data_IF_277423084424
#
_entry.id   IF_277423084424
#
_cell.length_a   1.000
_cell.length_b   1.000
_cell.length_c   1.000
_cell.angle_alpha   90.00
_cell.angle_beta   90.00
_cell.angle_gamma   90.00
#
_symmetry.space_group_name_H-M   'P 1'
#
loop_
_entity.id
_entity.type
_entity.pdbx_description
1 polymer ?
#
# COMPACT_ATOMS: atom_id res chain seq x y z
N UNK A 1 -11.65 5.93 24.01
CA UNK A 1 -10.89 6.40 24.11
C UNK A 1 -9.32 6.30 23.82
N UNK A 2 -8.27 7.08 23.33
CA UNK A 2 -6.69 6.67 23.29
C UNK A 2 -5.92 6.01 24.26
N UNK A 3 -6.08 6.53 25.35
CA UNK A 3 -5.56 5.73 26.87
C UNK A 3 -6.43 4.59 26.94
N UNK A 4 -7.16 4.23 26.57
CA UNK A 4 -7.97 2.67 26.64
C UNK A 4 -7.97 1.69 25.61
N UNK A 5 -7.26 2.30 24.43
CA UNK A 5 -6.53 1.72 23.42
C UNK A 5 -5.37 1.03 23.45
N UNK A 6 -4.45 1.91 24.12
CA UNK A 6 -2.94 1.87 24.06
C UNK A 6 -2.86 0.92 25.81
N UNK A 7 -3.86 0.88 26.35
CA UNK A 7 -3.56 0.44 27.57
C UNK A 7 -3.87 -1.46 26.91
N UNK A 8 -4.72 -1.81 26.17
CA UNK A 8 -5.52 -2.53 25.85
C UNK A 8 -3.99 -3.38 24.67
N UNK A 9 -3.18 -2.36 24.09
CA UNK A 9 -2.08 -2.58 23.59
C UNK A 9 -1.09 -3.01 24.32
N UNK A 10 -0.96 -2.51 25.11
CA UNK A 10 0.30 -2.84 26.11
C UNK A 10 0.00 -4.10 26.48
N UNK A 11 -1.60 -4.46 27.23
CA UNK A 11 -1.68 -6.04 27.69
C UNK A 11 -1.69 -6.96 26.79
N UNK A 12 -1.37 -7.09 25.00
CA UNK A 12 -1.72 -7.91 23.99
C UNK A 12 -0.01 -7.97 23.53
N UNK A 13 0.84 -6.82 23.60
CA UNK A 13 1.81 -6.85 23.07
C UNK A 13 3.52 -6.77 23.74
N UNK A 14 3.34 -7.71 24.54
CA UNK A 14 4.55 -7.56 24.95
C UNK A 14 5.97 -6.35 25.21
N UNK A 15 6.13 -5.81 24.04
CA UNK A 15 6.60 -4.92 23.41
C UNK A 15 6.61 -3.20 23.69
N UNK A 16 5.00 -3.51 23.93
CA UNK A 16 4.44 -1.88 24.34
C UNK A 16 3.67 -2.12 25.96
N UNK A 17 4.38 -3.20 27.20
CA UNK A 17 3.48 -3.42 27.91
C UNK A 17 4.21 -2.15 28.93
N UNK A 18 5.43 -1.51 29.30
CA UNK A 18 5.96 -0.50 29.72
C UNK A 18 5.54 0.84 29.09
N UNK A 19 4.59 0.86 28.22
CA UNK A 19 4.04 2.05 27.60
C UNK A 19 2.83 2.19 27.94
N UNK A 20 2.82 3.69 29.22
CA UNK A 20 1.66 4.32 29.82
C UNK A 20 1.53 5.86 29.26
N UNK A 21 0.70 6.63 29.27
CA UNK A 21 -0.12 7.73 28.76
C UNK A 21 1.15 8.97 30.11
N UNK A 22 1.17 8.91 30.72
CA UNK A 22 2.35 9.32 31.76
C UNK A 22 4.20 9.46 31.39
N UNK A 23 4.08 8.08 30.77
CA UNK A 23 5.41 7.76 30.28
C UNK A 23 5.64 8.02 29.11
N UNK A 24 4.96 8.11 28.20
CA UNK A 24 4.95 9.16 27.01
C UNK A 24 5.40 10.52 27.32
N UNK A 25 4.86 11.10 27.98
CA UNK A 25 5.54 12.68 28.17
C UNK A 25 5.26 13.29 27.15
N UNK A 26 6.52 14.42 27.03
CA UNK A 26 6.25 15.31 25.51
C UNK A 26 7.30 14.55 24.79
N UNK A 27 8.62 13.68 25.09
CA UNK A 27 9.07 13.33 24.02
C UNK A 27 8.99 11.67 23.96
N UNK A 28 7.84 10.94 24.20
CA UNK A 28 7.72 10.00 23.52
C UNK A 28 8.75 9.04 24.59
N UNK A 29 8.65 7.70 24.29
CA UNK A 29 9.91 6.37 24.42
C UNK A 29 9.83 5.31 23.09
N UNK A 30 11.29 5.18 23.27
CA UNK A 30 11.60 4.25 22.31
C UNK A 30 11.25 2.93 22.30
N UNK A 31 10.87 2.19 21.42
CA UNK A 31 10.08 1.48 21.05
C UNK A 31 11.23 0.09 21.03
N UNK A 32 11.92 -1.00 21.69
CA UNK A 32 10.96 -1.62 22.37
C UNK A 32 10.45 -1.28 23.92
N UNK A 33 9.67 -1.27 24.44
CA UNK A 33 10.06 -0.73 25.90
C UNK A 33 9.31 -1.77 26.97
N UNK A 34 10.22 -2.07 27.81
CA UNK A 34 9.78 -3.14 29.07
C UNK A 34 9.44 -2.72 30.03
N UNK A 35 8.49 -3.72 30.39
CA UNK A 35 7.07 -3.65 31.31
C UNK A 35 7.65 -2.67 32.60
N UNK A 36 9.19 -2.52 32.96
CA UNK A 36 9.28 -1.39 33.92
C UNK A 36 9.30 -0.28 33.30
N UNK A 37 9.30 0.18 32.05
CA UNK A 37 9.26 1.54 31.46
C UNK A 37 10.60 2.02 30.99
N UNK A 38 11.44 1.29 31.09
CA UNK A 38 12.68 1.18 30.39
C UNK A 38 12.57 0.90 28.26
N UNK A 39 13.14 2.08 27.85
CA UNK A 39 12.96 2.03 26.36
C UNK A 39 14.25 2.03 26.02
N UNK A 40 14.11 1.60 24.37
CA UNK A 40 15.45 0.87 23.66
C UNK A 40 15.92 2.18 22.88
N UNK A 41 17.11 2.68 23.46
CA UNK A 41 18.04 4.19 22.58
C UNK A 41 18.69 3.29 21.81
N UNK A 42 18.82 1.87 21.49
CA UNK A 42 19.97 0.95 20.43
C UNK A 42 19.13 -0.39 20.02
N UNK A 43 18.78 -0.39 19.03
CA UNK A 43 17.84 -1.69 18.72
C UNK A 43 19.52 -2.45 18.30
N UNK A 44 19.36 -4.06 19.17
CA UNK A 44 20.01 -5.02 18.72
C UNK A 44 21.56 -4.69 19.28
N UNK A 45 21.66 -3.83 20.22
CA UNK A 45 23.27 -3.35 20.55
C UNK A 45 24.21 -4.42 20.93
N UNK A 46 23.98 -5.71 21.86
CA UNK A 46 24.30 -6.82 21.65
C UNK A 46 24.67 -8.07 21.18
N UNK A 47 23.10 -8.38 20.90
CA UNK A 47 22.59 -9.28 19.80
C UNK A 47 21.06 -9.30 19.40
N UNK A 48 20.64 -10.05 18.31
CA UNK A 48 19.89 -10.53 17.98
C UNK A 48 18.58 -10.96 18.80
N UNK A 49 17.52 -10.72 19.00
CA UNK A 49 16.60 -11.46 19.87
C UNK A 49 16.25 -12.80 19.35
N UNK A 50 16.75 -13.22 18.01
CA UNK A 50 15.96 -14.40 17.56
C UNK A 50 17.88 -15.21 17.13
N UNK A 51 19.06 -14.77 17.80
CA UNK A 51 20.51 -15.28 17.10
C UNK A 51 21.12 -14.89 16.35
N UNK A 52 21.24 -15.88 15.52
CA UNK A 52 22.24 -15.57 14.52
C UNK A 52 21.20 -15.84 12.98
N UNK A 53 21.47 -14.78 12.16
CA UNK A 53 20.42 -15.05 11.11
C UNK A 53 20.39 -16.31 10.52
N UNK A 54 19.49 -16.73 10.08
CA UNK A 54 18.97 -18.24 9.20
C UNK A 54 19.40 -18.47 8.02
N UNK A 55 20.01 -18.91 7.46
CA UNK A 55 20.22 -19.20 5.88
C UNK A 55 19.08 -20.22 5.42
N UNK A 56 18.49 -19.89 4.89
CA UNK A 56 17.13 -20.67 3.94
C UNK A 56 17.55 -20.62 2.54
N UNK A 57 17.57 -22.35 2.08
CA UNK A 57 17.10 -22.24 0.84
C UNK A 57 15.66 -22.14 0.36
N UNK A 58 15.14 -21.62 -0.47
CA UNK A 58 14.17 -21.50 -1.32
C UNK A 58 14.17 -21.91 -2.72
N UNK A 59 13.02 -22.58 -3.22
CA UNK A 59 12.85 -22.83 -4.95
C UNK A 59 11.32 -21.27 -5.18
N UNK A 60 11.93 -21.11 -6.55
CA UNK A 60 10.96 -20.00 -6.84
C UNK A 60 9.27 -20.82 -7.02
N UNK A 61 8.73 -20.17 -6.61
CA UNK A 61 7.25 -20.10 -6.84
C UNK A 61 6.55 -19.25 -7.45
N UNK A 62 5.14 -19.49 -8.51
CA UNK A 62 4.65 -18.13 -9.03
C UNK A 62 3.55 -17.97 -7.48
N UNK A 63 3.13 -16.74 -7.74
CA UNK A 63 2.26 -16.11 -6.43
C UNK A 63 0.80 -17.18 -6.79
N UNK A 64 0.47 -17.28 -5.72
CA UNK A 64 -0.84 -18.27 -5.89
C UNK A 64 -2.04 -17.34 -6.26
N UNK A 65 -1.86 -15.88 -5.73
CA UNK A 65 -2.67 -14.73 -6.05
C UNK A 65 -2.62 -14.85 -7.85
N UNK A 66 -1.62 -15.20 -8.69
CA UNK A 66 -1.57 -15.36 -10.38
C UNK A 66 -2.19 -16.73 -10.69
N UNK A 67 -1.45 -17.69 -10.08
CA UNK A 67 -2.23 -18.75 -10.20
C UNK A 67 -3.56 -19.15 -10.33
N UNK A 68 -4.25 -18.53 -9.56
CA UNK A 68 -5.42 -18.71 -9.08
C UNK A 68 -6.45 -17.85 -10.14
N UNK A 69 -6.21 -16.57 -10.14
CA UNK A 69 -7.32 -15.37 -10.91
C UNK A 69 -6.57 -14.98 -12.48
N UNK A 70 -5.66 -15.33 -12.65
CA UNK A 70 -5.02 -14.96 -13.90
C UNK A 70 -5.77 -14.93 -15.04
N UNK A 71 -7.10 -16.53 -15.24
CA UNK A 71 -8.05 -16.27 -16.10
C UNK A 71 -9.03 -15.14 -16.21
N UNK A 72 -9.22 -14.64 -14.85
CA UNK A 72 -10.23 -13.61 -14.83
C UNK A 72 -9.49 -11.97 -15.27
N UNK A 73 -8.37 -12.20 -14.38
CA UNK A 73 -7.48 -10.66 -13.77
C UNK A 73 -5.88 -11.04 -14.47
N UNK A 74 -6.00 -11.09 -15.96
CA UNK A 74 -4.39 -11.53 -16.62
C UNK A 74 -3.42 -10.96 -16.35
N UNK A 75 -3.19 -9.39 -15.86
CA UNK A 75 -2.63 -8.49 -15.61
C UNK A 75 -2.20 -8.42 -14.41
N UNK A 76 -0.82 -8.15 -13.77
CA UNK A 76 -0.45 -8.30 -12.81
C UNK A 76 -0.20 -6.86 -12.26
N UNK A 77 -0.89 -6.74 -11.24
CA UNK A 77 -0.71 -5.26 -10.92
C UNK A 77 0.67 -5.07 -10.02
N UNK A 78 1.55 -3.80 -10.08
CA UNK A 78 3.18 -3.75 -9.43
C UNK A 78 2.71 -2.67 -8.53
N UNK A 79 3.17 -1.96 -7.63
CA UNK A 79 2.25 -0.68 -6.80
C UNK A 79 4.26 -0.56 -5.99
N UNK A 80 4.33 0.81 -6.13
CA UNK A 80 5.77 1.40 -5.61
C UNK A 80 5.57 2.64 -5.44
N UNK A 81 6.54 3.56 -5.41
CA UNK A 81 6.89 4.87 -5.13
C UNK A 81 7.49 5.75 -6.17
N UNK A 82 6.86 7.02 -6.43
CA UNK A 82 7.54 7.32 -7.15
C UNK A 82 8.53 8.89 -6.07
N UNK A 83 9.30 9.01 -6.96
CA UNK A 83 10.73 9.98 -6.05
C UNK A 83 10.05 11.11 -5.00
N UNK A 84 9.20 11.66 -6.08
CA UNK A 84 8.71 13.12 -5.09
C UNK A 84 7.59 12.97 -4.06
N UNK A 85 7.25 11.53 -3.94
CA UNK A 85 6.67 11.44 -2.93
C UNK A 85 6.85 9.73 -1.50
N UNK A 86 6.65 10.38 -0.44
CA UNK A 86 7.12 9.69 0.72
C UNK A 86 5.57 8.98 1.24
N UNK A 87 5.69 7.58 1.30
CA UNK A 87 4.49 6.51 1.38
C UNK A 87 3.48 7.08 1.12
N UNK A 88 2.25 7.66 1.77
CA UNK A 88 1.12 8.31 1.35
C UNK A 88 0.76 9.93 1.23
N UNK A 89 1.89 10.22 1.42
CA UNK A 89 2.46 11.48 0.92
C UNK A 89 1.84 12.60 1.82
N UNK A 90 1.37 12.34 2.90
CA UNK A 90 0.61 13.18 4.09
C UNK A 90 1.60 14.28 4.44
N UNK A 91 2.81 14.23 4.15
CA UNK A 91 4.11 15.49 4.35
C UNK A 91 3.99 15.68 3.08
N UNK A 92 4.87 14.86 2.14
CA UNK A 92 5.18 15.49 0.56
C UNK A 92 4.27 16.00 -0.27
N UNK A 93 2.91 15.86 -0.22
CA UNK A 93 1.93 17.07 -0.28
C UNK A 93 1.64 18.26 -0.16
N UNK A 94 2.10 18.45 0.93
CA UNK A 94 2.38 19.86 1.44
C UNK A 94 3.79 20.80 1.06
N UNK A 95 4.04 20.03 0.25
CA UNK A 95 5.62 20.90 -0.72
C UNK A 95 4.91 21.09 -1.66
N UNK A 96 6.15 21.52 -2.67
CA UNK A 96 5.94 22.20 -4.42
C UNK A 96 6.36 20.63 -4.78
N UNK A 97 6.43 19.40 -4.03
CA UNK A 97 6.91 18.21 -5.38
C UNK A 97 5.01 17.53 -5.43
N UNK A 98 3.86 18.36 -4.88
CA UNK A 98 2.83 18.28 -5.53
C UNK A 98 2.49 18.75 -7.24
N UNK A 99 3.26 19.73 -7.27
CA UNK A 99 3.29 20.32 -8.38
C UNK A 99 3.76 19.62 -9.47
N UNK A 100 4.83 18.41 -9.31
CA UNK A 100 5.84 17.66 -10.17
C UNK A 100 4.49 16.34 -10.23
N UNK A 101 4.56 15.91 -9.21
CA UNK A 101 3.41 14.75 -9.25
C UNK A 101 2.06 15.00 -8.37
N UNK A 102 0.93 15.41 -9.20
CA UNK A 102 -0.21 15.28 -8.40
C UNK A 102 -1.42 14.51 -7.81
N UNK A 103 -0.99 13.00 -8.71
CA UNK A 103 -2.14 12.14 -8.61
C UNK A 103 -1.16 10.78 -9.18
N UNK A 104 -1.72 9.66 -8.63
CA UNK A 104 -1.40 8.17 -9.05
C UNK A 104 -1.96 8.07 -10.54
N UNK A 105 -0.72 7.65 -10.96
CA UNK A 105 -1.15 7.22 -12.61
C UNK A 105 -0.98 5.80 -12.93
N UNK A 106 -1.87 5.31 -14.08
CA UNK A 106 -1.65 4.12 -14.08
C UNK A 106 -0.68 3.38 -15.45
N UNK A 107 0.08 2.78 -15.28
CA UNK A 107 1.49 3.01 -16.28
C UNK A 107 0.83 1.65 -16.90
N UNK A 108 0.67 1.48 -18.98
CA UNK A 108 -0.01 0.52 -19.13
C UNK A 108 1.11 0.45 -20.23
N UNK A 109 1.43 -0.82 -20.70
CA UNK A 109 2.58 -1.72 -21.93
C UNK A 109 1.52 -1.11 -22.92
N UNK A 110 2.17 -0.33 -24.05
CA UNK A 110 1.54 0.07 -24.81
C UNK A 110 0.62 -1.65 -26.04
N UNK A 111 1.03 -2.32 -25.96
CA UNK A 111 0.33 -3.84 -26.00
C UNK A 111 -0.73 -3.93 -25.50
N UNK A 112 -0.52 -4.21 -24.41
CA UNK A 112 -1.92 -3.76 -23.61
C UNK A 112 -3.07 -3.13 -23.05
N UNK A 113 -2.32 -1.59 -23.71
CA UNK A 113 -3.25 -0.55 -23.82
C UNK A 113 -4.15 -0.66 -25.60
N UNK A 114 -3.14 -0.97 -25.88
CA UNK A 114 -4.20 -1.49 -27.73
C UNK A 114 -5.15 -2.32 -27.44
N UNK A 115 -5.25 -3.34 -26.65
CA UNK A 115 -5.98 -4.52 -26.42
C UNK A 115 -6.81 -4.23 -25.80
N UNK A 116 -7.10 -3.04 -25.09
CA UNK A 116 -8.33 -2.44 -24.10
C UNK A 116 -8.91 -1.06 -24.99
N UNK A 117 -8.09 -0.93 -26.00
CA UNK A 117 -8.29 0.85 -26.57
C UNK A 117 -8.49 1.75 -25.44
N UNK A 118 -7.18 1.73 -24.98
CA UNK A 118 -6.55 2.55 -23.78
C UNK A 118 -5.67 3.54 -24.52
N UNK A 119 -5.52 5.18 -24.34
CA UNK A 119 -4.57 6.27 -24.97
C UNK A 119 -3.88 6.97 -23.46
N UNK A 120 -3.05 7.05 -23.67
CA UNK A 120 -2.56 8.38 -22.50
C UNK A 120 -3.32 9.68 -22.49
N UNK A 121 -3.99 9.42 -21.37
CA UNK A 121 -5.36 10.57 -20.64
C UNK A 121 -6.50 10.12 -20.42
N UNK A 122 -6.66 8.58 -20.93
CA UNK A 122 -7.71 8.12 -20.40
C UNK A 122 -8.27 7.98 -19.17
N UNK A 123 -9.38 7.88 -18.41
CA UNK A 123 -9.97 6.89 -17.07
C UNK A 123 -9.98 5.55 -17.53
N UNK A 124 -9.72 5.16 -16.67
CA UNK A 124 -9.93 3.18 -16.54
C UNK A 124 -10.03 3.29 -15.18
N UNK A 125 -11.04 1.73 -14.76
CA UNK A 125 -11.00 1.05 -14.32
C UNK A 125 -10.37 -0.20 -13.76
N UNK A 126 -9.20 -0.18 -12.80
CA UNK A 126 -8.53 -1.24 -12.69
C UNK A 126 -8.98 -1.87 -11.51
N UNK A 127 -9.20 -3.06 -11.35
CA UNK A 127 -10.01 -3.88 -10.49
C UNK A 127 -9.72 -5.14 -10.53
N UNK A 128 -9.89 -5.78 -9.35
CA UNK A 128 -9.78 -7.26 -9.51
C UNK A 128 -11.01 -7.87 -8.50
N UNK A 129 -10.94 -9.59 -8.12
CA UNK A 129 -12.02 -9.73 -7.54
C UNK A 129 -12.46 -9.13 -5.93
N UNK A 130 -11.52 -8.40 -5.55
CA UNK A 130 -11.60 -7.78 -4.15
C UNK A 130 -12.48 -6.29 -4.25
N UNK A 131 -12.04 -5.60 -5.49
CA UNK A 131 -12.42 -4.09 -5.41
C UNK A 131 -11.93 -3.50 -6.81
N UNK A 132 -12.57 -2.32 -7.07
CA UNK A 132 -11.83 -1.54 -8.23
C UNK A 132 -11.61 -0.12 -7.92
N UNK A 133 -10.61 0.72 -8.76
CA UNK A 133 -10.38 1.80 -8.80
C UNK A 133 -10.30 2.47 -10.29
N UNK A 134 -10.65 4.27 -10.48
CA UNK A 134 -10.50 4.69 -11.38
C UNK A 134 -9.37 5.55 -11.32
N UNK A 135 -8.17 5.21 -12.58
CA UNK A 135 -7.21 5.76 -12.45
C UNK A 135 -7.07 6.41 -13.63
N UNK A 136 -6.23 7.79 -13.88
CA UNK A 136 -5.71 8.47 -15.29
C UNK A 136 -4.57 7.46 -15.54
N UNK A 137 -4.35 6.78 -17.21
CA UNK A 137 -3.91 5.73 -17.63
C UNK A 137 -2.43 6.90 -18.52
N UNK A 138 -1.53 6.49 -18.56
CA UNK A 138 -0.32 6.23 -19.23
C UNK A 138 0.34 5.52 -19.67
N UNK A 139 0.49 5.48 -21.22
CA UNK A 139 0.53 4.24 -22.14
C UNK A 139 2.11 5.05 -22.31
N UNK A 140 3.23 3.39 -21.57
CA UNK A 140 4.69 3.98 -22.01
C UNK A 140 4.98 2.42 -21.48
N UNK A 141 6.67 2.54 -22.10
CA UNK A 141 7.25 0.84 -22.30
C UNK A 141 8.07 1.15 -21.18
N UNK A 142 7.98 1.89 -20.29
CA UNK A 142 8.91 1.62 -18.74
C UNK A 142 7.86 0.36 -18.17
N UNK A 143 6.70 0.00 -18.51
CA UNK A 143 6.35 -1.41 -17.65
C UNK A 143 6.64 -2.00 -18.90
N UNK A 144 6.55 -3.77 -18.62
CA UNK A 144 6.35 -4.68 -19.42
C UNK A 144 5.03 -5.40 -20.02
N UNK A 145 5.15 -5.77 -20.97
CA UNK A 145 3.44 -6.33 -21.43
C UNK A 145 3.05 -7.42 -20.28
N UNK A 146 1.89 -7.53 -19.96
CA UNK A 146 1.24 -7.87 -18.82
C UNK A 146 1.35 -7.57 -17.43
N UNK A 147 2.10 -5.96 -17.52
CA UNK A 147 1.93 -5.55 -16.20
C UNK A 147 1.96 -4.13 -15.98
N UNK A 148 0.66 -3.88 -15.34
CA UNK A 148 0.58 -2.23 -14.71
C UNK A 148 1.04 -2.01 -13.68
N UNK A 149 2.12 -0.63 -13.46
CA UNK A 149 2.17 0.08 -12.44
C UNK A 149 1.03 1.04 -11.74
N UNK A 150 0.94 1.70 -10.37
CA UNK A 150 0.81 2.56 -9.92
C UNK A 150 1.47 2.96 -8.89
N UNK A 151 0.97 3.78 -7.86
CA UNK A 151 1.41 4.15 -6.76
C UNK A 151 0.20 4.06 -5.65
N UNK A 152 0.77 4.74 -4.62
CA UNK A 152 -0.59 4.78 -3.75
C UNK A 152 -0.08 5.80 -2.36
N UNK A 153 0.38 6.72 -2.85
CA UNK A 153 0.49 8.21 -2.89
C UNK A 153 -0.53 9.32 -2.53
N UNK A 154 -1.66 8.76 -3.00
CA UNK A 154 -3.11 9.43 -3.22
C UNK A 154 -4.12 9.41 -2.77
N UNK A 155 -4.69 9.48 -1.39
CA UNK A 155 -5.98 8.19 -0.62
C UNK A 155 -6.64 8.45 -1.08
N UNK A 156 -6.90 9.27 -2.42
CA UNK A 156 -8.43 9.37 -3.45
C UNK A 156 -8.26 8.27 -3.98
N UNK A 157 -7.56 7.75 -4.47
CA UNK A 157 -7.83 6.88 -5.39
C UNK A 157 -7.71 5.52 -4.57
N UNK A 158 -7.40 5.37 -3.20
CA UNK A 158 -7.83 3.89 -2.42
C UNK A 158 -7.13 2.57 -3.38
N UNK A 159 -5.74 2.58 -3.97
CA UNK A 159 -4.85 1.69 -5.04
C UNK A 159 -5.61 0.68 -4.11
N UNK A 160 -5.44 0.26 -2.42
CA UNK A 160 -5.05 -0.76 -1.60
C UNK A 160 -7.05 -1.70 -1.60
N UNK A 161 -7.73 -0.95 -2.32
CA UNK A 161 -8.96 -1.88 -2.37
C UNK A 161 -8.90 -2.81 -3.88
N UNK A 162 -7.61 -2.70 -4.50
CA UNK A 162 -7.61 -4.36 -5.33
C UNK A 162 -6.10 -4.63 -5.29
N UNK A 163 -5.64 -4.51 -4.26
CA UNK A 163 -4.46 -5.41 -3.56
C UNK A 163 -4.77 -6.87 -2.97
N UNK A 164 -4.02 -7.75 -3.45
CA UNK A 164 -4.37 -8.96 -2.76
C UNK A 164 -3.94 -8.92 -1.29
N UNK A 165 -4.92 -10.11 -0.66
CA UNK A 165 -4.25 -10.78 0.88
C UNK A 165 -2.88 -11.32 1.18
N UNK A 166 -2.43 -11.88 -0.43
CA UNK A 166 -1.55 -12.77 0.03
C UNK A 166 -0.36 -12.42 1.30
N UNK A 167 0.14 -12.94 1.66
CA UNK A 167 1.19 -12.91 2.87
C UNK A 167 2.32 -13.99 3.02
N UNK A 168 3.77 -13.45 3.40
CA UNK A 168 4.22 -14.55 3.86
C UNK A 168 4.28 -15.28 5.26
N UNK A 169 4.30 -16.52 5.11
CA UNK A 169 3.59 -17.02 6.54
C UNK A 169 4.04 -17.11 7.54
N UNK A 170 5.79 -16.86 7.22
CA UNK A 170 6.83 -16.56 8.67
C UNK A 170 6.71 -15.14 9.33
N UNK A 171 6.56 -14.18 8.74
CA UNK A 171 6.87 -12.73 8.62
C UNK A 171 5.96 -12.19 8.57
N UNK A 172 4.38 -12.54 7.86
CA UNK A 172 3.57 -11.91 7.57
C UNK A 172 3.27 -10.95 6.99
N UNK A 173 4.30 -10.57 6.07
CA UNK A 173 5.06 -9.36 5.02
C UNK A 173 3.97 -9.59 4.01
N UNK A 174 3.24 -8.71 3.91
CA UNK A 174 1.56 -8.71 2.45
C UNK A 174 2.59 -8.48 1.15
N UNK A 175 1.77 -9.18 0.22
CA UNK A 175 2.20 -9.23 -0.94
C UNK A 175 1.50 -8.47 -1.88
N UNK A 176 1.66 -7.66 -1.42
CA UNK A 176 0.91 -6.20 -2.40
C UNK A 176 1.53 -5.18 -3.26
N UNK A 177 2.44 -6.01 -3.76
CA UNK A 177 3.17 -5.99 -5.17
C UNK A 177 2.84 -6.54 -6.09
N UNK A 178 1.99 -8.18 -5.50
CA UNK A 178 1.60 -9.07 -6.75
C UNK A 178 0.05 -9.12 -6.91
N UNK A 179 -0.92 -8.58 -7.46
CA UNK A 179 -1.99 -8.72 -7.63
C UNK A 179 -2.47 -9.19 -8.88
N UNK A 180 -3.30 -10.15 -8.58
CA UNK A 180 -4.54 -10.36 -10.57
C UNK A 180 -5.33 -9.18 -10.60
N UNK A 181 -5.22 -8.77 -11.45
CA UNK A 181 -6.19 -7.31 -11.78
C UNK A 181 -6.66 -7.60 -13.70
N UNK A 182 -7.43 -6.72 -14.10
CA UNK A 182 -8.18 -6.20 -15.23
C UNK A 182 -8.08 -4.77 -15.48
N UNK A 183 -7.93 -4.68 -16.56
CA UNK A 183 -8.21 -2.61 -16.90
C UNK A 183 -9.04 -2.69 -17.75
N UNK A 184 -10.38 -1.63 -17.44
CA UNK A 184 -11.26 -1.24 -18.90
C UNK A 184 -11.26 0.11 -18.89
N UNK A 185 -11.05 0.53 -19.45
CA UNK A 185 -11.78 1.81 -20.18
C UNK A 185 -12.90 2.23 -19.57
N UNK A 186 -13.09 3.37 -18.82
CA UNK A 186 -14.44 4.13 -18.66
C UNK A 186 -14.83 4.80 -19.95
N UNK A 187 -15.89 4.90 -20.24
CA UNK A 187 -17.18 5.89 -20.97
C UNK A 187 -17.07 6.37 -20.93
N UNK A 188 -17.05 8.19 -21.39
CA UNK A 188 -17.27 10.06 -20.58
C UNK A 188 -18.45 9.22 -19.87
N UNK A 189 -19.86 8.78 -20.40
CA UNK A 189 -21.16 8.98 -19.64
C UNK A 189 -20.71 8.30 -18.06
N UNK A 190 -19.68 7.63 -17.47
CA UNK A 190 -19.14 7.42 -16.12
C UNK A 190 -19.19 8.26 -15.25
N UNK A 191 -18.45 9.36 -15.80
CA UNK A 191 -17.77 10.21 -15.33
C UNK A 191 -18.39 10.55 -14.34
N UNK A 192 -19.88 10.94 -13.96
CA UNK A 192 -20.64 11.87 -12.79
C UNK A 192 -20.95 10.79 -11.91
N UNK A 193 -20.78 9.42 -11.64
CA UNK A 193 -20.92 8.60 -10.72
C UNK A 193 -19.84 8.24 -9.94
N UNK A 194 -18.64 8.79 -10.30
CA UNK A 194 -17.54 8.78 -8.83
C UNK A 194 -17.08 9.59 -8.73
N UNK A 195 -18.22 9.89 -7.54
CA UNK A 195 -17.57 11.53 -6.87
C UNK A 195 -17.14 10.55 -5.29
N UNK A 196 -16.38 11.09 -4.33
CA UNK A 196 -15.81 10.75 -3.44
C UNK A 196 -17.20 11.11 -2.60
N UNK A 197 -18.03 9.99 -2.35
CA UNK A 197 -18.69 10.73 -0.73
C UNK A 197 -17.86 11.77 0.26
N UNK A 198 -18.37 12.87 -0.08
CA UNK A 198 -17.82 13.60 0.69
C UNK A 198 -18.16 13.63 2.19
N UNK A 199 -16.96 13.30 3.24
CA UNK A 199 -17.37 12.73 4.62
C UNK A 199 -17.90 14.21 5.40
N UNK A 200 -19.44 14.16 5.76
CA UNK A 200 -19.88 15.56 6.68
C UNK A 200 -18.94 15.09 7.53
N UNK A 201 -18.37 15.25 8.36
CA UNK A 201 -17.89 15.20 9.40
C UNK A 201 -18.06 16.68 9.78
N UNK A 202 -19.79 16.45 10.24
CA UNK A 202 -20.08 17.52 11.78
C UNK A 202 -19.14 17.46 12.76
N UNK A 203 -18.53 18.70 13.06
CA UNK A 203 -17.93 18.90 13.96
C UNK A 203 -18.72 20.13 15.23
N UNK A 204 -19.01 18.95 16.11
CA UNK A 204 -20.07 19.65 17.17
C UNK A 204 -18.82 19.59 18.58
#
# INVERSE_FOLDING_TARGET
>A
DADQVLAEIADVVPFFKGVTRERLGKMGLQWPVQEDGTDTQILHQETFKLGKGRLKNFDWKESTEIETNKKEYPLILTTSRVLQHYNAATMTRRTSNINIVSEDLLLVHPNDANKRELNTGDIARLYSGRGEVALKVEVTDKVKEGIVFTTFHFPEHMVNMVTGHGKDEETMCAEYKVSAVEVQKISNQFKTEIKPKENQAEVN
#
